data_IF_665919955375
#
_entry.id   IF_665919955375
#
_cell.length_a   1.000
_cell.length_b   1.000
_cell.length_c   1.000
_cell.angle_alpha   90.00
_cell.angle_beta   90.00
_cell.angle_gamma   90.00
#
_symmetry.space_group_name_H-M   'P 1'
#
loop_
_entity.id
_entity.type
_entity.pdbx_description
1 polymer ?
#
# COMPACT_ATOMS: atom_id res chain seq x y z
N UNK A 1 -7.48 -11.57 11.77
CA UNK A 1 -7.63 -9.68 12.00
C UNK A 1 -7.22 -9.05 11.29
N UNK A 2 -8.31 -7.89 11.35
CA UNK A 2 -8.64 -6.98 10.11
C UNK A 2 -6.97 -5.95 10.59
N UNK A 3 -6.48 -5.33 9.66
CA UNK A 3 -5.23 -4.70 10.35
C UNK A 3 -5.38 -3.47 9.98
N UNK A 4 -6.08 -2.90 8.65
CA UNK A 4 -6.04 -2.13 7.81
C UNK A 4 -7.13 -1.64 7.15
N UNK A 5 -7.73 -0.94 6.88
CA UNK A 5 -8.75 -0.59 5.60
C UNK A 5 -9.10 0.98 5.26
N UNK A 6 -9.12 0.80 3.68
CA UNK A 6 -9.31 1.79 2.56
C UNK A 6 -10.48 1.70 1.78
N UNK A 7 -10.73 3.20 1.92
CA UNK A 7 -12.46 3.27 0.67
C UNK A 7 -11.58 4.24 -0.63
N UNK A 8 -11.88 3.25 -1.47
CA UNK A 8 -11.85 4.26 -2.83
C UNK A 8 -12.75 4.13 -3.83
N UNK A 9 -12.69 4.08 -5.04
CA UNK A 9 -13.67 3.88 -5.97
C UNK A 9 -13.35 3.00 -6.67
N UNK A 10 -13.24 1.49 -7.04
CA UNK A 10 -12.18 0.54 -7.57
C UNK A 10 -12.88 0.15 -8.62
N UNK A 11 -14.52 0.15 -9.30
CA UNK A 11 -14.50 0.17 -10.12
C UNK A 11 -14.90 1.55 -11.06
N UNK A 12 -15.40 2.69 -10.83
CA UNK A 12 -15.14 4.03 -11.07
C UNK A 12 -16.36 4.00 -11.86
N UNK A 13 -17.61 3.68 -10.55
CA UNK A 13 -19.18 3.89 -10.92
C UNK A 13 -18.95 4.80 -9.57
N UNK A 14 -18.71 5.81 -9.33
CA UNK A 14 -18.18 7.00 -8.62
C UNK A 14 -18.48 6.72 -6.88
N UNK A 15 -18.90 5.28 -6.61
CA UNK A 15 -19.24 5.21 -4.95
C UNK A 15 -17.70 4.68 -4.31
N UNK A 16 -17.93 4.89 -3.26
CA UNK A 16 -16.55 4.28 -2.37
C UNK A 16 -16.84 3.10 -2.10
N UNK A 17 -15.97 2.34 -2.73
CA UNK A 17 -15.42 1.06 -2.19
C UNK A 17 -14.88 0.73 -1.44
N UNK A 18 -14.91 -0.60 -0.10
CA UNK A 18 -14.06 -0.82 0.33
C UNK A 18 -12.69 -2.14 0.19
N UNK A 19 -11.71 -1.93 0.94
CA UNK A 19 -11.03 -2.23 0.90
C UNK A 19 -10.20 -3.27 2.20
N UNK A 20 -10.25 -4.19 2.65
CA UNK A 20 -10.05 -4.60 4.06
C UNK A 20 -8.58 -5.49 4.01
N UNK A 21 -7.91 -4.84 4.58
CA UNK A 21 -6.16 -5.30 4.80
C UNK A 21 -6.30 -6.38 6.05
N UNK A 22 -6.18 -7.89 5.66
CA UNK A 22 -6.12 -9.25 6.71
C UNK A 22 -4.13 -9.25 7.18
N UNK A 23 -4.32 -9.64 8.50
CA UNK A 23 -2.84 -9.92 9.37
C UNK A 23 -3.23 -10.25 10.44
N UNK A 24 -2.42 -11.37 10.58
CA UNK A 24 -2.33 -11.73 11.69
C UNK A 24 -0.94 -12.86 12.33
N UNK A 25 -0.70 -12.78 13.62
CA UNK A 25 0.50 -14.10 13.73
C UNK A 25 0.14 -14.93 14.56
N UNK A 26 -1.37 -15.08 14.65
CA UNK A 26 -2.27 -16.53 14.77
C UNK A 26 -2.42 -17.60 14.08
N UNK A 27 -2.09 -17.23 12.55
CA UNK A 27 -2.60 -17.72 11.85
C UNK A 27 -0.99 -18.66 10.68
N UNK A 28 -1.23 -19.89 10.38
CA UNK A 28 0.16 -20.31 9.79
C UNK A 28 0.37 -19.47 8.20
N UNK A 29 1.46 -19.43 7.77
CA UNK A 29 1.65 -18.56 6.58
C UNK A 29 0.94 -19.86 5.65
N UNK A 30 0.01 -18.53 4.61
CA UNK A 30 -0.75 -19.32 3.38
C UNK A 30 -1.81 -19.49 4.31
N UNK A 31 -1.90 -19.03 5.28
CA UNK A 31 -3.48 -19.62 6.06
C UNK A 31 -5.05 -18.56 4.86
N UNK A 32 -5.71 -19.63 4.72
CA UNK A 32 -7.21 -18.16 4.06
C UNK A 32 -7.86 -17.30 4.82
N UNK A 33 -7.52 -17.50 5.85
CA UNK A 33 -7.73 -16.27 6.70
C UNK A 33 -6.65 -15.32 6.65
N UNK A 34 -5.79 -15.21 6.11
CA UNK A 34 -4.92 -14.11 5.42
C UNK A 34 -5.34 -13.02 4.01
N UNK A 35 -6.60 -13.95 3.79
CA UNK A 35 -7.01 -13.09 2.31
C UNK A 35 -7.49 -11.81 2.59
N UNK A 36 -7.16 -10.99 1.74
CA UNK A 36 -7.66 -9.30 1.87
C UNK A 36 -8.67 -9.76 1.48
N UNK A 37 -9.43 -8.31 1.07
CA UNK A 37 -10.99 -8.53 1.21
C UNK A 37 -11.44 -7.44 0.15
N UNK A 38 -11.90 -7.20 -1.18
CA UNK A 38 -12.83 -6.40 -1.77
C UNK A 38 -14.13 -6.06 -1.69
N UNK A 39 -14.76 -5.54 -1.40
CA UNK A 39 -16.28 -5.09 -1.39
C UNK A 39 -16.41 -3.93 -1.90
N UNK A 40 -17.45 -4.44 -3.41
CA UNK A 40 -17.90 -2.56 -4.26
C UNK A 40 -19.30 -2.47 -3.47
N UNK A 41 -19.67 -1.18 -3.25
CA UNK A 41 -20.60 -0.70 -2.85
C UNK A 41 -21.42 -0.63 -4.13
N UNK A 42 -23.11 -0.23 -3.60
CA UNK A 42 -23.61 -0.12 -4.53
C UNK A 42 -24.36 1.31 -4.89
N UNK A 43 -23.95 2.24 -3.98
CA UNK A 43 -24.34 3.78 -3.88
C UNK A 43 -24.84 3.63 -3.04
N UNK A 44 -25.61 2.90 -1.99
CA UNK A 44 -26.81 2.79 -1.21
C UNK A 44 -26.11 2.44 0.08
N UNK A 45 -24.99 1.91 0.34
CA UNK A 45 -24.14 2.03 1.58
C UNK A 45 -24.44 0.10 1.52
N UNK A 46 -24.70 -0.44 0.93
CA UNK A 46 -24.76 -2.30 0.53
C UNK A 46 -23.35 -2.37 -0.27
N UNK A 47 -22.33 -2.97 0.96
CA UNK A 47 -21.50 -3.99 0.54
C UNK A 47 -21.12 -5.26 -0.03
N UNK A 48 -20.74 -5.60 -1.11
CA UNK A 48 -20.82 -7.44 -1.42
C UNK A 48 -19.45 -6.80 -2.25
N UNK A 49 -19.12 -8.54 -1.34
CA UNK A 49 -17.91 -9.30 -1.97
C UNK A 49 -17.34 -9.18 -3.06
N UNK A 50 -16.17 -8.64 -3.48
CA UNK A 50 -16.10 -9.18 -4.71
C UNK A 50 -14.68 -10.59 -4.86
N UNK A 51 -15.05 -11.40 -5.30
CA UNK A 51 -14.15 -12.69 -5.25
C UNK A 51 -13.76 -12.48 -6.88
N UNK A 52 -13.68 -11.86 -7.39
CA UNK A 52 -12.10 -11.50 -8.45
C UNK A 52 -10.99 -11.27 -8.13
N UNK A 53 -11.30 -10.46 -6.63
CA UNK A 53 -9.67 -10.14 -6.25
C UNK A 53 -8.88 -11.03 -6.35
N UNK A 54 -7.84 -10.69 -6.84
CA UNK A 54 -6.24 -11.47 -6.54
C UNK A 54 -6.01 -12.28 -4.99
N UNK A 55 -6.38 -13.97 -4.75
CA UNK A 55 -5.96 -14.64 -3.73
C UNK A 55 -4.79 -14.66 -3.58
N UNK A 56 -4.18 -14.35 -2.12
CA UNK A 56 -2.98 -13.79 -1.78
C UNK A 56 -2.88 -13.79 -0.42
N UNK A 57 -1.93 -14.78 0.37
CA UNK A 57 -2.52 -15.22 1.40
C UNK A 57 -1.16 -14.58 2.65
N UNK A 58 -1.06 -13.15 2.56
CA UNK A 58 0.12 -12.60 3.02
C UNK A 58 -0.22 -11.73 4.35
N UNK A 59 0.62 -11.24 4.96
CA UNK A 59 0.29 -10.67 6.28
C UNK A 59 0.34 -9.22 5.81
N UNK A 60 -0.85 -9.03 5.92
CA UNK A 60 -0.98 -7.44 5.61
C UNK A 60 -0.86 -6.19 6.73
N UNK A 61 -0.11 -5.03 6.43
CA UNK A 61 -0.17 -4.13 7.80
C UNK A 61 -1.32 -2.86 6.92
N UNK A 62 -0.89 -2.52 5.99
CA UNK A 62 -1.34 -1.14 5.49
C UNK A 62 -1.90 -1.15 4.00
N UNK A 63 -3.17 -0.69 3.11
CA UNK A 63 -3.40 -0.21 2.22
C UNK A 63 -3.67 1.08 1.51
N UNK A 64 -2.90 1.69 0.70
CA UNK A 64 -3.19 2.56 -0.22
C UNK A 64 -3.76 2.95 -1.63
N UNK A 65 -4.47 3.46 -2.46
CA UNK A 65 -4.73 4.03 -3.81
C UNK A 65 -4.22 4.80 -4.28
N UNK A 66 -3.81 4.70 -5.33
CA UNK A 66 -3.66 6.25 -6.38
C UNK A 66 -3.81 5.54 -7.86
N UNK A 67 -3.82 6.74 -8.57
CA UNK A 67 -3.88 6.12 -10.29
C UNK A 67 -2.28 6.18 -10.30
N UNK A 68 -1.80 4.92 -10.29
CA UNK A 68 0.22 5.38 -10.32
C UNK A 68 0.03 5.05 -12.03
N UNK A 69 -0.27 4.43 -12.98
CA UNK A 69 0.11 4.64 -14.45
C UNK A 69 -0.81 5.44 -15.18
N UNK A 70 -1.57 6.41 -14.52
CA UNK A 70 -2.06 7.68 -15.21
C UNK A 70 -3.11 6.70 -16.29
N UNK A 71 -3.79 5.93 -16.03
CA UNK A 71 -5.01 5.23 -17.34
C UNK A 71 -6.25 6.04 -16.58
N UNK A 72 -6.53 6.46 -15.21
CA UNK A 72 -7.40 7.10 -14.76
C UNK A 72 -8.39 6.34 -14.03
N UNK A 73 -7.63 4.99 -13.70
CA UNK A 73 -8.08 4.07 -12.60
C UNK A 73 -7.61 4.24 -11.44
N UNK A 74 -8.05 3.64 -10.17
CA UNK A 74 -7.10 3.61 -8.69
C UNK A 74 -6.19 2.52 -8.69
N UNK A 75 -5.05 2.11 -8.71
CA UNK A 75 -4.05 1.08 -8.35
C UNK A 75 -4.22 0.86 -6.45
N UNK A 76 -3.72 -0.06 -6.54
CA UNK A 76 -3.44 -0.47 -5.12
C UNK A 76 -2.18 -1.26 -4.44
N UNK A 77 -1.43 -0.65 -3.81
CA UNK A 77 -0.52 -1.14 -2.78
C UNK A 77 -0.91 -1.94 -1.55
N UNK A 78 -0.54 -2.87 -1.24
CA UNK A 78 -0.76 -3.35 0.28
C UNK A 78 0.83 -3.85 0.59
N UNK A 79 0.88 -3.57 2.03
CA UNK A 79 2.31 -3.27 2.59
C UNK A 79 1.87 -4.64 3.35
N UNK A 80 3.32 -5.45 3.52
CA UNK A 80 2.98 -6.41 4.88
C UNK A 80 4.48 -6.24 5.60
N UNK A 81 3.81 -7.02 6.74
CA UNK A 81 5.05 -5.99 8.02
C UNK A 81 5.72 -7.69 8.57
N UNK A 82 4.96 -9.06 8.16
CA UNK A 82 5.86 -9.98 8.78
C UNK A 82 5.47 -10.94 8.56
N UNK A 83 6.21 -11.96 8.42
CA UNK A 83 5.71 -13.56 7.71
C UNK A 83 5.26 -14.13 9.25
N UNK A 84 4.38 -14.95 9.46
CA UNK A 84 3.56 -15.41 10.70
C UNK A 84 4.76 -16.51 11.29
N UNK A 85 4.60 -16.21 12.43
CA UNK A 85 5.72 -17.11 13.31
C UNK A 85 7.41 -16.68 13.12
N UNK A 86 7.74 -16.00 12.22
CA UNK A 86 9.34 -15.46 11.71
C UNK A 86 9.01 -14.04 11.94
N UNK A 87 9.01 -13.55 12.89
CA UNK A 87 9.44 -11.78 13.83
C UNK A 87 10.55 -11.47 12.94
N UNK A 88 10.56 -10.35 12.19
CA UNK A 88 12.18 -10.15 11.66
C UNK A 88 12.42 -10.86 10.46
N UNK A 89 11.21 -10.95 9.74
CA UNK A 89 11.61 -11.85 8.45
C UNK A 89 10.86 -10.95 7.40
N UNK A 90 10.87 -9.70 6.70
CA UNK A 90 10.37 -9.60 5.52
C UNK A 90 9.64 -10.25 4.34
N UNK A 91 7.87 -10.15 4.75
CA UNK A 91 7.14 -10.97 3.77
C UNK A 91 7.34 -9.82 2.50
N UNK A 92 6.61 -10.28 1.42
CA UNK A 92 6.40 -9.50 -0.14
C UNK A 92 5.14 -8.98 -0.44
N UNK A 93 5.30 -7.52 -0.16
CA UNK A 93 4.28 -6.63 -0.20
C UNK A 93 4.03 -6.73 -1.72
N UNK A 94 2.41 -6.31 -1.70
CA UNK A 94 1.87 -6.28 -3.13
C UNK A 94 1.63 -5.21 -4.22
N UNK A 95 1.56 -4.78 -5.19
CA UNK A 95 0.95 -4.00 -6.10
C UNK A 95 0.21 -4.78 -7.03
N UNK A 96 -1.17 -4.35 -6.90
CA UNK A 96 -2.58 -4.40 -8.02
C UNK A 96 -2.55 -3.22 -9.00
N UNK A 97 -2.63 -3.85 -10.11
CA UNK A 97 -3.24 -2.33 -11.41
C UNK A 97 -4.64 -2.97 -11.39
N UNK A 98 -5.72 -2.55 -11.17
CA UNK A 98 -6.99 -2.13 -11.99
C UNK A 98 -7.32 -2.22 -13.00
N UNK A 99 -8.23 -2.43 -13.74
CA UNK A 99 -8.70 -2.40 -15.18
C UNK A 99 -9.88 -1.84 -15.41
N UNK A 100 -10.46 -0.61 -14.07
CA UNK A 100 -11.20 0.10 -14.10
C UNK A 100 -12.71 -1.12 -14.10
N UNK A 101 -12.64 -1.83 -13.94
CA UNK A 101 -14.07 -2.80 -13.13
C UNK A 101 -14.14 -3.56 -11.95
N UNK A 102 -13.11 -2.91 -11.28
CA UNK A 102 -13.22 -3.26 -10.13
C UNK A 102 -11.61 -4.67 -10.17
N UNK A 103 -11.25 -4.86 -11.60
CA UNK A 103 -10.28 -6.37 -12.23
C UNK A 103 -9.27 -5.83 -11.66
N UNK A 104 -8.50 -6.62 -10.11
CA UNK A 104 -6.92 -6.01 -10.20
C UNK A 104 -6.25 -7.37 -10.20
N UNK A 105 -4.97 -7.35 -10.59
CA UNK A 105 -3.89 -7.97 -11.11
C UNK A 105 -2.69 -7.44 -10.21
N UNK A 106 -2.05 -8.68 -10.10
CA UNK A 106 -0.61 -8.31 -9.10
C UNK A 106 0.65 -8.22 -10.24
N UNK A 107 1.23 -7.17 -10.39
CA UNK A 107 1.88 -6.54 -11.31
C UNK A 107 3.42 -6.40 -10.50
N UNK A 108 2.92 -6.30 -9.23
CA UNK A 108 4.40 -6.34 -8.35
C UNK A 108 6.03 -6.42 -9.00
N UNK A 109 6.29 -7.27 -9.62
CA UNK A 109 7.52 -7.46 -10.09
C UNK A 109 7.47 -7.00 -11.11
N UNK A 110 6.75 -6.37 -11.95
CA UNK A 110 6.99 -5.77 -13.49
C UNK A 110 7.03 -4.52 -12.79
N UNK A 111 6.23 -3.79 -11.97
CA UNK A 111 6.70 -1.83 -11.77
C UNK A 111 7.05 -1.97 -10.58
N UNK A 112 7.47 -2.95 -9.56
CA UNK A 112 8.26 -2.49 -8.54
C UNK A 112 8.72 -3.90 -8.22
N UNK A 113 10.09 -4.26 -9.08
CA UNK A 113 11.22 -5.44 -8.89
C UNK A 113 11.88 -5.49 -7.90
N UNK A 114 11.81 -4.57 -6.77
CA UNK A 114 12.57 -4.25 -5.39
C UNK A 114 11.78 -4.72 -4.47
N UNK A 115 10.01 -4.75 -4.59
CA UNK A 115 9.43 -5.50 -3.76
C UNK A 115 9.42 -6.29 -2.50
N UNK A 116 10.01 -7.49 -2.97
CA UNK A 116 10.91 -8.25 -2.01
C UNK A 116 11.42 -7.49 -1.09
N UNK A 117 11.78 -6.88 -1.20
CA UNK A 117 13.20 -6.50 -0.65
C UNK A 117 12.93 -5.23 0.42
N UNK A 118 11.62 -4.70 0.53
CA UNK A 118 10.69 -3.79 1.12
C UNK A 118 11.14 -3.56 2.60
N UNK A 119 11.06 -4.62 3.21
CA UNK A 119 11.23 -4.74 4.46
C UNK A 119 10.08 -5.16 5.23
N UNK A 120 9.96 -4.90 6.50
CA UNK A 120 8.55 -4.97 7.35
C UNK A 120 7.77 -3.55 7.17
N UNK A 121 6.80 -3.34 5.95
CA UNK A 121 6.52 -1.89 5.74
C UNK A 121 5.42 -2.05 6.89
N UNK A 122 4.69 -1.32 7.46
CA UNK A 122 4.06 -0.73 8.57
C UNK A 122 2.80 0.13 8.50
N UNK A 123 3.10 1.41 7.09
CA UNK A 123 2.64 2.24 6.90
C UNK A 123 3.16 2.67 4.70
N UNK A 124 2.05 2.99 4.11
CA UNK A 124 2.65 3.61 3.25
C UNK A 124 1.83 4.79 2.73
N UNK A 125 2.12 5.64 1.82
CA UNK A 125 1.18 7.07 1.08
C UNK A 125 1.34 7.20 -0.14
N UNK A 126 0.75 7.24 -1.59
CA UNK A 126 0.96 8.03 -2.26
C UNK A 126 1.36 9.35 -2.30
N UNK A 127 2.03 10.12 -3.08
CA UNK A 127 2.54 11.95 -2.90
C UNK A 127 3.23 11.76 -3.81
N UNK A 128 3.03 13.01 -5.18
CA UNK A 128 4.12 13.58 -6.42
C UNK A 128 5.04 14.17 -5.08
N UNK A 129 6.21 13.49 -5.28
CA UNK A 129 7.62 13.99 -4.08
C UNK A 129 8.22 15.26 -4.77
N UNK A 130 8.20 14.88 -5.94
CA UNK A 130 8.84 15.22 -7.05
C UNK A 130 8.41 16.60 -8.30
N UNK A 131 6.45 16.89 -8.34
CA UNK A 131 6.32 17.79 -8.72
C UNK A 131 6.31 16.96 -10.34
N UNK A 132 6.62 16.05 -10.56
CA UNK A 132 6.47 15.62 -12.12
C UNK A 132 4.99 15.18 -12.70
N UNK A 133 3.64 15.17 -11.33
CA UNK A 133 2.41 14.97 -11.72
C UNK A 133 2.02 13.57 -11.90
N UNK A 134 2.91 12.50 -11.28
CA UNK A 134 3.03 11.28 -10.99
C UNK A 134 2.69 10.92 -9.39
N UNK A 135 1.87 10.16 -8.68
CA UNK A 135 2.23 9.95 -7.61
C UNK A 135 3.19 8.89 -6.92
N UNK A 136 4.23 9.19 -6.63
CA UNK A 136 5.42 8.54 -6.21
C UNK A 136 4.76 7.50 -4.46
N UNK A 137 5.20 6.59 -4.51
CA UNK A 137 5.00 5.37 -3.05
C UNK A 137 6.26 5.79 -2.16
N UNK A 138 5.53 6.21 -1.05
CA UNK A 138 6.52 6.26 0.20
C UNK A 138 6.22 5.31 1.60
N UNK A 139 7.35 4.77 2.00
CA UNK A 139 6.97 3.63 2.58
C UNK A 139 7.95 4.13 4.09
N UNK A 140 6.96 3.43 4.80
CA UNK A 140 7.47 3.34 6.68
C UNK A 140 7.54 1.97 6.61
N UNK A 141 8.89 1.81 7.73
CA UNK A 141 9.29 0.71 8.14
C UNK A 141 9.19 0.03 9.45
N UNK A 142 8.78 -1.01 10.04
CA UNK A 142 9.37 -1.35 11.16
C UNK A 142 10.84 -1.76 10.95
N UNK A 143 12.23 -1.53 12.09
CA UNK A 143 13.83 -1.72 11.55
C UNK A 143 14.19 -1.09 10.36
N UNK A 144 13.54 -0.22 9.67
CA UNK A 144 14.12 0.09 8.80
C UNK A 144 14.16 1.94 8.93
N UNK A 145 13.68 2.79 7.49
CA UNK A 145 13.50 3.84 7.34
C UNK A 145 12.52 4.31 6.76
N UNK A 146 12.18 5.68 6.40
CA UNK A 146 11.14 5.89 5.16
C UNK A 146 11.77 5.93 4.13
N UNK A 147 10.99 5.03 3.10
CA UNK A 147 12.09 4.90 1.51
C UNK A 147 10.99 5.53 0.73
N UNK A 148 11.12 6.14 -0.23
CA UNK A 148 10.53 6.56 -1.23
C UNK A 148 10.69 5.64 -2.89
N UNK A 149 9.61 5.36 -3.03
CA UNK A 149 9.84 4.70 -4.56
C UNK A 149 9.37 5.70 -5.77
N UNK A 150 10.36 6.21 -6.38
CA UNK A 150 9.88 7.66 -7.44
C UNK A 150 9.38 6.72 -8.42
N UNK A 151 8.01 7.21 -8.88
CA UNK A 151 7.47 6.71 -10.12
C UNK A 151 8.05 7.47 -11.81
N UNK A 152 8.21 6.38 -12.20
CA UNK A 152 8.90 6.57 -13.61
C UNK A 152 7.61 6.64 -14.58
N UNK A 153 7.00 7.50 -14.28
CA UNK A 153 5.90 8.10 -15.40
C UNK A 153 5.06 6.99 -15.84
N UNK A 154 4.07 6.57 -15.17
CA UNK A 154 3.42 5.39 -14.85
C UNK A 154 3.74 3.90 -15.29
N UNK A 155 5.23 4.00 -15.62
CA UNK A 155 6.02 2.39 -15.61
C UNK A 155 6.97 1.63 -14.99
N UNK A 156 7.27 2.45 -14.27
CA UNK A 156 8.41 1.32 -12.92
C UNK A 156 8.16 2.83 -12.03
N UNK A 157 8.43 2.19 -10.52
CA UNK A 157 8.85 2.33 -9.47
C UNK A 157 10.47 2.04 -8.51
N UNK A 158 10.87 3.25 -9.00
CA UNK A 158 12.04 2.97 -8.39
C UNK A 158 12.23 3.50 -6.88
N UNK A 159 13.41 2.84 -6.35
CA UNK A 159 13.76 2.52 -5.09
C UNK A 159 14.53 3.61 -5.28
N UNK A 160 14.72 4.82 -4.11
CA UNK A 160 15.70 5.83 -3.50
C UNK A 160 16.45 5.31 -2.69
N UNK A 161 17.05 6.42 -1.98
CA UNK A 161 18.18 6.09 -1.09
C UNK A 161 16.89 6.15 0.00
N UNK A 162 17.16 5.92 1.64
CA UNK A 162 16.35 6.03 2.33
C UNK A 162 16.43 7.57 3.04
N UNK A 163 15.34 7.93 3.05
CA UNK A 163 15.27 9.12 3.47
C UNK A 163 16.42 9.56 5.18
N UNK A 164 17.55 10.40 4.57
CA UNK A 164 18.66 10.43 5.68
C UNK A 164 18.19 10.52 7.07
N UNK A 165 18.53 9.79 7.86
CA UNK A 165 18.05 10.10 9.50
C UNK A 165 16.72 9.45 10.17
N UNK A 166 16.35 8.85 9.07
CA UNK A 166 14.89 8.09 9.19
C UNK A 166 14.95 6.60 10.27
N UNK A 167 15.96 6.42 9.89
CA UNK A 167 16.42 4.80 10.96
C UNK A 167 15.34 5.03 12.02
N UNK A 168 14.46 4.20 12.69
CA UNK A 168 13.36 3.50 12.98
C UNK A 168 12.56 3.00 13.35
N UNK A 169 11.78 2.67 14.34
CA UNK A 169 10.29 1.81 14.68
C UNK A 169 9.17 3.07 13.90
N UNK A 170 8.73 3.05 12.69
CA UNK A 170 7.85 3.49 12.24
C UNK A 170 6.47 3.26 12.55
N UNK A 171 5.93 3.65 12.81
CA UNK A 171 4.26 3.06 12.57
C UNK A 171 3.03 3.73 12.20
N UNK A 172 3.19 4.95 11.52
CA UNK A 172 2.09 5.67 10.64
C UNK A 172 3.08 7.00 9.80
N UNK A 173 2.29 7.15 8.81
CA UNK A 173 3.02 8.20 7.88
C UNK A 173 1.86 8.89 6.88
N UNK A 174 1.69 10.04 6.97
CA UNK A 174 0.63 11.14 6.55
C UNK A 174 1.33 11.95 5.51
N UNK A 175 1.07 12.10 4.17
CA UNK A 175 1.55 13.33 3.50
C UNK A 175 0.48 14.63 3.82
N UNK A 176 1.32 15.55 3.91
CA UNK A 176 0.15 17.14 4.01
C UNK A 176 1.50 18.10 3.47
N UNK A 177 1.19 19.30 2.75
CA UNK A 177 1.19 20.62 3.17
C UNK A 177 1.60 21.38 4.45
N UNK A 178 2.31 21.31 5.01
CA UNK A 178 2.27 22.20 6.57
C UNK A 178 2.64 23.67 6.94
N UNK A 179 3.57 23.85 5.80
CA UNK A 179 3.79 24.94 6.08
C UNK A 179 3.45 26.00 4.86
N UNK A 180 2.78 25.41 3.85
CA UNK A 180 2.01 25.99 2.79
C UNK A 180 2.85 26.93 1.64
N UNK A 181 3.48 25.85 1.28
CA UNK A 181 4.78 26.11 0.04
C UNK A 181 4.53 25.31 -1.02
N UNK A 182 3.33 24.45 -1.00
CA UNK A 182 2.93 23.71 -1.95
C UNK A 182 3.51 22.45 -2.37
N UNK A 183 4.86 22.63 -1.04
CA UNK A 183 5.69 20.81 -1.43
C UNK A 183 4.91 19.79 -0.44
N UNK A 184 4.80 18.94 -0.97
CA UNK A 184 4.28 17.99 0.15
C UNK A 184 5.18 17.21 1.04
N UNK A 185 4.62 17.58 2.45
CA UNK A 185 5.33 17.36 3.55
C UNK A 185 5.07 15.91 4.21
N UNK A 186 5.97 15.18 5.14
CA UNK A 186 5.62 14.13 5.52
C UNK A 186 5.59 13.92 7.69
N UNK A 187 4.23 13.38 7.70
CA UNK A 187 4.23 13.23 9.12
C UNK A 187 4.23 11.65 9.53
N UNK A 188 5.34 11.56 10.58
CA UNK A 188 5.71 9.57 10.55
C UNK A 188 5.58 9.58 12.24
N UNK A 189 4.89 8.91 12.40
CA UNK A 189 4.84 8.54 14.23
C UNK A 189 6.20 7.67 14.39
N UNK A 190 7.31 7.61 15.43
CA UNK A 190 8.21 6.69 15.22
C UNK A 190 7.68 6.32 16.82
N UNK A 191 7.87 4.95 17.32
CA UNK A 191 8.17 4.89 18.52
C UNK A 191 8.97 5.00 19.87
N UNK A 192 10.27 5.43 19.27
CA UNK A 192 11.46 6.58 19.96
C UNK A 192 12.38 5.90 20.40
N UNK A 193 13.34 5.99 20.36
CA UNK A 193 14.51 5.55 20.91
C UNK A 193 14.97 6.29 22.23
#
# INVERSE_FOLDING_TARGET
ENTDATFFDADKDGDLDLFVVTGSNEFAENAPELHDLLYLNDGKGNFKRDLRFPTIFENGSCATAADMDHDGDLDLFVGSRMLSTKYGMSPSSNLYINDGTGGFKNYSKRFMPEIGELGMVTDAEWADVNKDGYADLVVAQDWGGIVVFKNERGRKLVKQEMVPGSEGLWGCLKPADIDGDADIDFVAGNFGL
#
